data_IF_975575914571
#
_entry.id   IF_975575914571
#
_cell.length_a   1.000
_cell.length_b   1.000
_cell.length_c   1.000
_cell.angle_alpha   90.00
_cell.angle_beta   90.00
_cell.angle_gamma   90.00
#
_symmetry.space_group_name_H-M   'P 1'
#
loop_
_entity.id
_entity.type
_entity.pdbx_description
1 polymer ?
#
# COMPACT_ATOMS: atom_id res chain seq x y z
N UNK A 1 -8.97 1.15 39.95
CA UNK A 1 -7.70 1.06 39.35
C UNK A 1 -7.55 1.27 37.89
N UNK A 2 -6.70 2.31 38.09
CA UNK A 2 -6.33 3.31 37.12
C UNK A 2 -5.86 4.64 36.98
N UNK A 3 -6.61 5.38 38.11
CA UNK A 3 -6.34 6.77 38.45
C UNK A 3 -6.10 6.63 40.22
N UNK A 4 -4.96 7.03 40.62
CA UNK A 4 -4.80 7.53 42.05
C UNK A 4 -5.61 7.80 43.07
N UNK A 5 -6.01 7.65 43.77
CA UNK A 5 -7.27 7.65 44.49
C UNK A 5 -7.17 9.21 45.29
N UNK A 6 -6.20 9.99 44.82
CA UNK A 6 -5.67 11.20 44.69
C UNK A 6 -5.66 12.31 43.89
N UNK A 7 -6.45 11.88 43.09
CA UNK A 7 -6.84 12.97 42.02
C UNK A 7 -8.15 13.72 42.12
N UNK A 8 -8.70 13.07 43.35
CA UNK A 8 -10.32 13.47 43.89
C UNK A 8 -10.91 12.06 43.18
N UNK A 9 -11.72 11.87 44.26
CA UNK A 9 -13.09 10.64 44.08
C UNK A 9 -14.01 10.42 43.56
N UNK A 10 -14.17 11.97 42.62
CA UNK A 10 -15.12 11.54 41.20
C UNK A 10 -14.26 11.63 39.66
N UNK A 11 -12.91 10.87 40.10
CA UNK A 11 -12.20 10.79 38.73
C UNK A 11 -12.03 9.12 38.35
N UNK A 12 -12.26 8.44 39.30
CA UNK A 12 -12.04 7.00 39.65
C UNK A 12 -13.74 6.67 38.88
N UNK A 13 -14.17 6.78 37.53
CA UNK A 13 -15.55 6.91 37.62
C UNK A 13 -15.44 5.04 37.12
N UNK A 14 -14.05 4.50 36.62
CA UNK A 14 -13.71 3.15 36.48
C UNK A 14 -13.84 2.34 37.98
N UNK A 15 -13.18 2.94 39.25
CA UNK A 15 -12.96 1.70 40.09
C UNK A 15 -14.72 1.93 40.82
N UNK A 16 -15.45 3.02 40.37
CA UNK A 16 -16.73 3.62 41.43
C UNK A 16 -17.49 2.03 40.70
N UNK A 17 -17.92 2.54 39.60
CA UNK A 17 -18.29 1.56 38.16
C UNK A 17 -18.25 -0.11 38.80
N UNK A 18 -17.31 -0.79 39.03
CA UNK A 18 -16.60 -1.97 40.00
C UNK A 18 -16.92 -2.09 41.04
N UNK A 19 -16.76 -1.27 41.83
CA UNK A 19 -16.62 -1.02 43.27
C UNK A 19 -17.88 -2.11 43.91
N UNK A 20 -19.16 -2.57 43.21
CA UNK A 20 -20.01 -3.70 44.18
C UNK A 20 -19.72 -4.70 43.55
N UNK A 21 -18.74 -4.88 42.61
CA UNK A 21 -18.15 -6.38 42.35
C UNK A 21 -17.37 -6.88 43.22
N UNK A 22 -16.54 -5.84 44.00
CA UNK A 22 -15.27 -6.35 45.25
C UNK A 22 -15.70 -6.36 46.27
N UNK A 23 -15.45 -7.19 47.26
CA UNK A 23 -15.53 -7.53 48.46
C UNK A 23 -14.59 -6.32 49.01
N UNK A 24 -15.62 -5.62 49.96
CA UNK A 24 -15.06 -4.75 50.85
C UNK A 24 -13.75 -5.22 51.73
N UNK A 25 -12.86 -4.56 51.33
CA UNK A 25 -11.20 -4.54 51.53
C UNK A 25 -10.99 -3.97 53.04
N UNK A 26 -10.40 -4.93 54.35
CA UNK A 26 -10.11 -3.99 55.22
C UNK A 26 -9.17 -2.81 55.13
N UNK A 27 -9.80 -1.92 55.96
CA UNK A 27 -9.05 -0.55 56.36
C UNK A 27 -7.72 -0.40 55.96
N UNK A 28 -7.09 -1.24 56.92
CA UNK A 28 -5.47 -1.53 57.07
C UNK A 28 -5.19 -2.03 56.17
N UNK A 29 -5.50 -2.75 54.98
CA UNK A 29 -4.93 -2.96 53.48
C UNK A 29 -4.96 -1.72 52.62
N UNK A 30 -5.73 -0.64 52.33
CA UNK A 30 -5.56 0.50 52.10
C UNK A 30 -4.76 1.38 52.41
N UNK A 31 -4.28 1.73 53.58
CA UNK A 31 -2.91 2.76 53.75
C UNK A 31 -1.46 2.10 53.05
N UNK A 32 -1.52 0.97 53.07
CA UNK A 32 -0.34 0.91 52.73
C UNK A 32 -0.35 0.39 51.12
N UNK A 33 -1.57 0.40 50.30
CA UNK A 33 -2.20 0.17 48.82
C UNK A 33 -1.54 1.86 48.51
N UNK A 34 -2.18 2.81 49.59
CA UNK A 34 -1.72 4.35 49.08
C UNK A 34 -0.25 4.73 49.09
N UNK A 35 0.66 3.94 50.27
CA UNK A 35 2.19 4.02 49.90
C UNK A 35 2.86 3.61 49.07
N UNK A 36 2.07 2.32 48.38
CA UNK A 36 2.57 1.95 47.05
C UNK A 36 2.53 2.26 45.90
N UNK A 37 1.24 3.26 45.86
CA UNK A 37 0.90 3.68 44.60
C UNK A 37 1.50 5.08 44.58
N UNK A 38 1.97 5.97 45.83
CA UNK A 38 3.01 6.87 45.68
C UNK A 38 4.35 6.54 45.01
N UNK A 39 4.76 5.63 45.68
CA UNK A 39 5.87 5.05 45.37
C UNK A 39 6.24 4.26 44.09
N UNK A 40 5.68 4.03 43.42
CA UNK A 40 5.39 3.50 42.29
C UNK A 40 5.00 5.17 41.09
N UNK A 41 4.09 6.00 41.52
CA UNK A 41 3.90 7.43 41.02
C UNK A 41 5.08 7.82 40.71
N UNK A 42 5.83 8.42 41.90
CA UNK A 42 7.12 9.35 41.91
C UNK A 42 8.39 8.42 41.31
N UNK A 43 8.27 7.13 41.60
CA UNK A 43 9.20 6.02 40.61
C UNK A 43 9.20 6.55 39.39
N UNK A 44 8.37 6.22 38.77
CA UNK A 44 7.93 6.34 37.27
C UNK A 44 8.19 7.07 36.57
N UNK A 45 7.58 8.55 37.71
CA UNK A 45 8.16 9.85 36.88
C UNK A 45 9.60 9.88 37.07
N UNK A 46 10.51 9.72 38.15
CA UNK A 46 11.90 10.03 38.48
C UNK A 46 12.58 9.67 37.09
N UNK A 47 11.94 8.18 36.91
CA UNK A 47 12.78 7.30 35.84
C UNK A 47 12.36 7.88 34.47
N UNK A 48 11.67 8.49 34.38
CA UNK A 48 10.85 9.24 33.01
C UNK A 48 11.79 10.43 32.64
N UNK A 49 11.66 10.93 34.00
CA UNK A 49 12.52 12.73 33.93
C UNK A 49 14.09 12.79 34.12
N UNK A 50 14.80 11.45 34.71
CA UNK A 50 15.91 11.03 34.68
C UNK A 50 16.49 10.42 33.10
N UNK A 51 15.79 9.73 32.42
CA UNK A 51 15.54 9.49 31.03
C UNK A 51 15.42 10.83 29.98
N UNK A 52 15.07 11.38 30.14
CA UNK A 52 14.50 12.72 30.14
C UNK A 52 15.75 13.63 29.93
N UNK A 53 16.23 13.82 31.15
CA UNK A 53 17.33 14.82 31.34
C UNK A 53 18.75 14.32 30.44
N UNK A 54 19.37 12.69 30.78
CA UNK A 54 19.90 12.10 29.99
C UNK A 54 19.85 12.39 28.53
N UNK A 55 19.29 12.14 28.15
CA UNK A 55 18.81 12.71 26.72
C UNK A 55 19.31 13.90 26.26
N UNK A 56 18.92 14.80 27.06
CA UNK A 56 19.11 16.16 26.76
C UNK A 56 20.27 16.39 26.82
N UNK A 57 21.36 15.78 28.11
CA UNK A 57 22.67 15.73 28.31
C UNK A 57 23.16 15.51 26.69
N UNK A 58 22.99 14.33 26.34
CA UNK A 58 23.56 13.52 24.87
C UNK A 58 23.72 13.79 23.86
N UNK A 59 22.36 14.69 23.68
CA UNK A 59 21.82 15.45 22.44
C UNK A 59 21.89 16.55 22.25
N UNK A 60 22.11 17.58 23.28
CA UNK A 60 21.69 18.66 22.86
C UNK A 60 23.45 19.81 23.54
N UNK A 61 24.43 18.94 24.27
CA UNK A 61 25.33 19.51 24.67
C UNK A 61 26.75 19.46 23.78
N UNK A 62 26.79 18.79 22.43
CA UNK A 62 27.92 18.86 21.47
C UNK A 62 28.28 17.31 21.55
N UNK A 63 27.58 16.69 21.69
CA UNK A 63 27.59 14.75 21.25
C UNK A 63 26.40 14.04 20.36
N UNK A 64 26.53 15.07 19.45
CA UNK A 64 26.67 13.88 18.51
C UNK A 64 28.00 13.06 18.07
N UNK A 65 27.69 11.96 19.27
CA UNK A 65 29.28 11.39 18.96
C UNK A 65 29.64 10.75 18.03
N UNK A 66 30.57 10.82 17.66
CA UNK A 66 30.88 10.78 15.98
C UNK A 66 31.89 9.38 16.07
N UNK A 67 30.86 8.38 16.05
CA UNK A 67 31.27 7.10 16.46
C UNK A 67 29.97 6.02 16.52
N UNK A 68 29.00 6.74 17.60
CA UNK A 68 28.06 5.89 17.91
C UNK A 68 27.43 5.00 16.63
N UNK A 69 27.68 5.44 15.55
CA UNK A 69 27.30 4.90 13.89
C UNK A 69 28.30 4.43 13.41
N UNK A 70 29.54 4.25 14.05
CA UNK A 70 30.86 3.88 13.20
C UNK A 70 31.14 2.32 14.30
N UNK A 71 30.47 2.34 15.31
CA UNK A 71 31.26 0.93 16.15
C UNK A 71 30.19 -0.01 15.36
N UNK A 72 31.04 -0.80 14.72
CA UNK A 72 30.96 -2.37 13.49
C UNK A 72 30.23 -2.97 14.50
N UNK A 73 29.68 -3.19 15.96
CA UNK A 73 28.78 -4.26 16.47
C UNK A 73 27.99 -4.51 15.81
N UNK A 74 27.62 -5.82 15.42
CA UNK A 74 26.52 -6.22 14.45
C UNK A 74 24.85 -6.38 15.38
N UNK A 75 24.40 -5.94 16.53
CA UNK A 75 23.85 -5.49 17.00
C UNK A 75 23.11 -4.03 16.69
N UNK A 76 23.84 -2.92 16.70
CA UNK A 76 23.94 -1.52 16.20
C UNK A 76 23.31 -1.63 15.15
N UNK A 77 24.11 -2.33 14.26
CA UNK A 77 23.65 -2.17 12.83
C UNK A 77 22.26 -2.68 12.56
N UNK A 78 22.03 -3.70 13.16
CA UNK A 78 21.04 -4.23 13.31
C UNK A 78 19.64 -3.49 13.95
N UNK A 79 19.80 -2.56 14.66
CA UNK A 79 18.75 -1.59 15.19
C UNK A 79 18.72 -0.06 14.45
N UNK A 80 19.90 -0.11 13.29
CA UNK A 80 20.17 0.67 12.94
C UNK A 80 19.36 0.48 11.40
N UNK A 81 19.70 -1.16 11.07
CA UNK A 81 18.40 -0.98 9.56
C UNK A 81 17.07 -1.35 10.06
N UNK A 82 16.87 -1.39 10.95
CA UNK A 82 15.03 -1.09 11.65
C UNK A 82 14.92 -2.90 11.45
N UNK A 83 15.30 -3.52 11.63
CA UNK A 83 15.11 -4.85 12.11
C UNK A 83 15.27 -5.82 10.89
N UNK A 84 15.61 -4.85 10.00
CA UNK A 84 15.27 -5.53 8.27
C UNK A 84 14.21 -5.86 7.78
N UNK A 85 13.72 -5.80 8.33
CA UNK A 85 11.75 -5.93 8.00
C UNK A 85 11.46 -5.42 6.50
N UNK A 86 11.84 -3.70 6.60
CA UNK A 86 11.43 -3.35 5.33
C UNK A 86 11.80 -4.02 3.91
N UNK A 87 13.03 -4.20 4.46
CA UNK A 87 13.93 -5.37 2.72
C UNK A 87 13.46 -5.99 2.65
N UNK A 88 13.34 -7.15 3.75
CA UNK A 88 12.67 -8.26 3.71
C UNK A 88 11.35 -8.52 2.90
N UNK A 89 10.55 -7.50 3.83
CA UNK A 89 9.17 -6.99 2.54
C UNK A 89 9.33 -6.73 1.13
N UNK A 90 10.21 -6.12 0.80
CA UNK A 90 10.87 -5.29 -0.10
C UNK A 90 10.90 -6.74 -1.33
N UNK A 91 12.23 -7.45 -0.97
CA UNK A 91 12.43 -8.62 -1.60
C UNK A 91 11.28 -9.52 -1.73
N UNK A 92 10.56 -10.33 -0.40
CA UNK A 92 9.68 -10.97 -0.42
C UNK A 92 8.36 -10.77 -1.41
N UNK A 93 7.70 -9.82 -1.22
CA UNK A 93 6.41 -9.40 -1.62
C UNK A 93 6.56 -8.26 -2.61
N UNK A 94 7.21 -6.91 -2.83
CA UNK A 94 6.77 -6.18 -3.38
C UNK A 94 7.50 -6.25 -4.99
N UNK A 95 8.65 -6.88 -4.91
CA UNK A 95 10.04 -7.48 -6.50
C UNK A 95 9.28 -8.38 -6.67
N UNK A 96 8.60 -9.34 -6.08
CA UNK A 96 7.76 -10.48 -6.86
C UNK A 96 6.96 -10.11 -7.47
N UNK A 97 5.97 -9.44 -6.76
CA UNK A 97 5.08 -8.53 -7.78
C UNK A 97 5.00 -7.57 -8.97
N UNK A 98 6.24 -6.82 -8.45
CA UNK A 98 6.12 -5.63 -9.89
C UNK A 98 7.15 -6.76 -10.76
N UNK A 99 7.62 -7.92 -10.83
CA UNK A 99 8.35 -8.56 -11.42
C UNK A 99 7.23 -9.18 -12.32
N UNK A 100 6.21 -9.67 -11.72
CA UNK A 100 4.95 -10.46 -12.45
C UNK A 100 4.32 -9.24 -12.89
N UNK A 101 4.00 -8.16 -12.65
CA UNK A 101 3.38 -6.81 -12.95
C UNK A 101 3.62 -6.65 -14.42
N UNK A 102 5.36 -6.54 -14.70
CA UNK A 102 6.05 -6.67 -15.42
C UNK A 102 5.77 -7.17 -17.01
N UNK A 103 5.72 -8.46 -16.05
CA UNK A 103 5.80 -10.03 -17.39
C UNK A 103 4.13 -9.87 -17.65
N UNK A 104 3.34 -9.11 -17.05
CA UNK A 104 1.80 -9.34 -17.76
C UNK A 104 2.26 -8.05 -18.70
N UNK A 105 2.18 -6.80 -18.09
CA UNK A 105 2.24 -5.96 -19.10
C UNK A 105 2.99 -6.28 -20.60
N UNK A 106 4.57 -6.64 -20.47
CA UNK A 106 5.10 -7.50 -21.69
C UNK A 106 4.41 -8.52 -23.03
N UNK A 107 3.44 -9.40 -21.49
CA UNK A 107 2.71 -10.10 -22.33
C UNK A 107 1.58 -10.08 -23.07
N UNK A 108 0.60 -9.65 -22.63
CA UNK A 108 -0.78 -9.54 -22.47
C UNK A 108 -1.16 -7.84 -23.14
N UNK A 109 -0.13 -7.02 -23.07
CA UNK A 109 -0.12 -5.38 -23.75
C UNK A 109 0.49 -5.62 -24.77
N UNK A 110 1.84 -5.61 -25.19
CA UNK A 110 2.74 -5.14 -26.01
C UNK A 110 2.78 -6.85 -26.89
N UNK A 111 2.24 -8.18 -26.92
CA UNK A 111 2.22 -9.18 -27.90
C UNK A 111 0.54 -9.45 -27.96
N UNK A 112 -0.62 -9.22 -26.85
CA UNK A 112 -1.53 -9.83 -27.24
C UNK A 112 -2.36 -8.30 -27.97
N UNK A 113 -2.55 -7.54 -27.13
CA UNK A 113 -3.31 -6.17 -27.31
C UNK A 113 -2.62 -5.63 -28.62
N UNK A 114 -1.34 -5.25 -28.58
CA UNK A 114 -0.90 -4.68 -29.58
C UNK A 114 -0.35 -5.52 -31.11
N UNK A 115 -0.48 -6.56 -30.79
CA UNK A 115 -0.34 -7.67 -32.05
C UNK A 115 -1.85 -8.16 -32.59
N UNK A 116 -2.81 -8.06 -31.99
CA UNK A 116 -3.93 -7.55 -32.44
C UNK A 116 -4.56 -6.52 -32.93
N UNK A 117 -3.96 -5.74 -32.54
CA UNK A 117 -4.39 -4.31 -33.30
C UNK A 117 -3.48 -4.15 -34.39
N UNK A 118 -2.26 -4.67 -34.84
CA UNK A 118 -1.31 -4.80 -35.91
C UNK A 118 -2.02 -5.89 -36.69
N UNK A 119 -2.52 -6.58 -36.57
CA UNK A 119 -2.93 -8.09 -37.15
C UNK A 119 -4.48 -7.12 -37.55
N UNK A 120 -5.54 -6.57 -37.27
CA UNK A 120 -6.78 -5.90 -37.19
C UNK A 120 -6.17 -4.79 -38.55
N UNK A 121 -4.98 -3.72 -38.58
CA UNK A 121 -5.00 -2.99 -39.29
C UNK A 121 -4.47 -3.82 -40.82
N UNK A 122 -3.73 -4.39 -40.32
CA UNK A 122 -2.57 -5.45 -41.84
C UNK A 122 -4.01 -5.82 -43.15
N UNK A 123 -5.03 -6.74 -42.08
CA UNK A 123 -6.22 -7.21 -42.76
C UNK A 123 -7.25 -6.09 -43.23
N UNK A 124 -7.06 -4.55 -42.74
CA UNK A 124 -8.03 -3.78 -43.39
C UNK A 124 -7.02 -3.21 -44.91
N UNK A 125 -5.97 -3.60 -44.56
CA UNK A 125 -4.90 -2.53 -45.35
C UNK A 125 -4.74 -3.70 -46.64
N UNK A 126 -4.93 -5.03 -46.69
CA UNK A 126 -5.46 -6.07 -47.22
C UNK A 126 -6.26 -5.73 -48.28
N UNK A 127 -7.36 -6.18 -47.58
CA UNK A 127 -8.86 -5.42 -48.59
C UNK A 127 -8.61 -4.26 -49.12
N UNK A 128 -8.15 -3.44 -48.71
CA UNK A 128 -8.44 -1.99 -49.62
C UNK A 128 -7.29 -2.32 -50.76
N UNK A 129 -5.33 -3.14 -50.31
CA UNK A 129 -5.10 -3.05 -51.66
C UNK A 129 -6.05 -4.02 -52.49
N UNK A 130 -6.42 -4.83 -52.59
CA UNK A 130 -7.35 -5.67 -53.55
C UNK A 130 -8.41 -5.12 -54.36
N UNK A 131 -9.15 -4.39 -53.22
CA UNK A 131 -10.47 -3.14 -53.66
C UNK A 131 -9.66 -2.35 -54.74
N UNK A 132 -8.50 -2.29 -54.85
CA UNK A 132 -7.14 -1.36 -55.64
C UNK A 132 -7.61 -1.86 -56.75
N UNK A 133 -7.22 -2.50 -57.30
CA UNK A 133 -7.31 -3.74 -58.62
C UNK A 133 -8.25 -3.43 -59.31
N UNK A 134 -9.68 -3.33 -58.25
CA UNK A 134 -11.02 -3.39 -59.19
C UNK A 134 -11.48 -2.55 -59.74
N UNK A 135 -10.08 -0.94 -59.36
CA UNK A 135 -10.05 0.36 -60.20
C UNK A 135 -9.67 -0.21 -61.11
N UNK A 136 -9.66 -0.32 -62.32
CA UNK A 136 -8.55 -0.27 -63.35
C UNK A 136 -8.90 0.71 -64.37
N UNK A 137 -9.63 1.88 -64.12
CA UNK A 137 -9.39 2.96 -65.21
C UNK A 137 -10.32 2.81 -65.97
N UNK A 138 -10.84 1.38 -66.91
CA UNK A 138 -11.40 1.07 -68.20
C UNK A 138 -12.97 1.56 -67.83
N UNK A 139 -13.07 2.94 -68.37
CA UNK A 139 -14.62 2.93 -68.54
C UNK A 139 -15.94 1.97 -69.37
N UNK A 140 -15.50 1.39 -69.89
CA UNK A 140 -16.51 0.11 -70.66
C UNK A 140 -16.41 -0.74 -69.37
N UNK A 141 -15.67 -1.03 -68.29
CA UNK A 141 -16.32 -2.09 -67.22
C UNK A 141 -16.80 -2.09 -66.65
N UNK A 142 -17.06 -0.30 -66.06
CA UNK A 142 -17.61 0.04 -65.19
C UNK A 142 -19.21 -0.09 -65.87
N UNK A 143 -19.20 0.58 -67.26
CA UNK A 143 -20.98 0.55 -67.66
C UNK A 143 -21.31 -1.01 -67.91
N UNK A 144 -20.53 -2.14 -68.08
CA UNK A 144 -20.87 -3.25 -68.14
C UNK A 144 -21.39 -3.81 -66.89
N UNK A 145 -20.96 -3.85 -65.05
CA UNK A 145 -20.75 -3.82 -63.99
C UNK A 145 -22.23 -3.16 -63.49
N UNK A 146 -22.62 -1.72 -63.29
CA UNK A 146 -23.42 -1.32 -63.36
C UNK A 146 -24.73 -1.50 -64.19
N UNK A 147 -24.87 -1.74 -65.20
CA UNK A 147 -25.80 -2.76 -66.32
C UNK A 147 -26.49 -4.16 -65.70
N UNK A 148 -25.50 -5.18 -65.48
CA UNK A 148 -25.53 -6.10 -64.35
C UNK A 148 -26.13 -6.00 -62.77
N UNK A 149 -25.92 -4.71 -62.18
CA UNK A 149 -26.46 -4.49 -61.14
C UNK A 149 -27.48 -4.08 -60.72
N UNK A 150 -27.88 -3.03 -62.07
CA UNK A 150 -29.69 -2.90 -62.34
C UNK A 150 -30.44 -4.14 -62.60
N UNK A 151 -29.71 -4.87 -63.35
CA UNK A 151 -30.83 -6.29 -64.07
C UNK A 151 -31.05 -6.81 -62.56
N UNK A 152 -29.90 -7.09 -61.57
CA UNK A 152 -29.78 -8.28 -60.14
C UNK A 152 -31.00 -7.76 -59.60
N UNK A 153 -31.02 -6.30 -59.38
CA UNK A 153 -31.71 -4.89 -58.13
C UNK A 153 -32.97 -4.90 -58.95
N UNK A 154 -33.47 -5.18 -59.81
CA UNK A 154 -34.79 -4.75 -60.74
C UNK A 154 -35.37 -6.30 -60.38
N UNK A 155 -34.88 -7.09 -60.91
CA UNK A 155 -34.99 -8.38 -60.72
C UNK A 155 -35.43 -8.82 -59.22
N UNK A 156 -34.56 -8.44 -58.61
CA UNK A 156 -34.96 -8.84 -57.04
C UNK A 156 -36.35 -8.17 -56.51
N UNK A 157 -36.06 -7.08 -57.05
CA UNK A 157 -37.77 -5.99 -56.49
C UNK A 157 -38.85 -6.61 -57.10
N UNK A 158 -38.70 -7.41 -58.65
CA UNK A 158 -40.01 -7.73 -59.39
C UNK A 158 -40.40 -9.00 -58.48
N UNK A 159 -39.52 -9.96 -58.44
CA UNK A 159 -39.69 -11.25 -57.41
C UNK A 159 -40.23 -11.35 -55.95
#
# INVERSE_FOLDING_TARGET
MGIPHLLGNGLDLFGDFLHPVFLSVPEQTMDHMLVYEWITLIASVVVAAGGILYARKVYIGNAVVPGFGETQTGLHRWLLNKYYIDELYDRVIVRPIEQLAWIFWKIVDVVLIDGLLTIGALIVQGIGSLGRYTQTGVVQHYALIMVIGAVIVIGYLVM
#
